data_IF_865460726996
#
_entry.id   IF_865460726996
#
_cell.length_a   1.000
_cell.length_b   1.000
_cell.length_c   1.000
_cell.angle_alpha   90.00
_cell.angle_beta   90.00
_cell.angle_gamma   90.00
#
_symmetry.space_group_name_H-M   'P 1'
#
loop_
_entity.id
_entity.type
_entity.pdbx_description
1 polymer ?
#
# COMPACT_ATOMS: atom_id res chain seq x y z
N UNK A 1 -3.45 -0.73 -15.48
CA UNK A 1 -2.98 -0.90 -16.89
C UNK A 1 -2.81 0.44 -17.91
N UNK A 2 -4.02 0.80 -17.10
CA UNK A 2 -4.21 2.44 -18.32
C UNK A 2 -3.41 3.42 -17.37
N UNK A 3 -3.77 3.29 -15.95
CA UNK A 3 -2.86 4.12 -14.90
C UNK A 3 -1.39 4.29 -15.58
N UNK A 4 -1.01 3.52 -15.25
CA UNK A 4 0.78 3.33 -15.52
C UNK A 4 1.24 4.01 -16.89
N UNK A 5 0.50 3.54 -18.06
CA UNK A 5 0.69 4.03 -18.74
C UNK A 5 1.18 5.83 -18.80
N UNK A 6 0.07 6.07 -18.53
CA UNK A 6 -0.67 7.73 -18.46
C UNK A 6 0.99 8.27 -17.48
N UNK A 7 1.31 7.27 -16.47
CA UNK A 7 2.71 7.72 -15.92
C UNK A 7 3.69 7.47 -16.77
N UNK A 8 3.92 6.84 -17.46
CA UNK A 8 5.13 6.88 -18.48
C UNK A 8 5.29 8.04 -19.63
N UNK A 9 4.01 8.45 -20.09
CA UNK A 9 3.90 9.05 -21.21
C UNK A 9 3.77 10.86 -21.34
N UNK A 10 4.05 10.83 -19.58
CA UNK A 10 4.12 12.38 -19.11
C UNK A 10 2.87 13.06 -19.84
N UNK A 11 2.44 12.32 -20.04
CA UNK A 11 0.53 13.35 -20.26
C UNK A 11 -0.48 13.04 -19.60
N UNK A 12 -0.35 13.26 -18.12
CA UNK A 12 -0.99 13.49 -17.47
C UNK A 12 -2.60 14.31 -17.71
N UNK A 13 -2.73 15.07 -18.21
CA UNK A 13 -4.06 15.69 -18.65
C UNK A 13 -4.90 15.82 -19.58
N UNK A 14 -3.97 14.58 -20.27
CA UNK A 14 -5.37 13.59 -21.62
C UNK A 14 -6.37 13.00 -20.96
N UNK A 15 -5.82 12.42 -19.77
CA UNK A 15 -6.58 10.99 -19.63
C UNK A 15 -7.73 11.55 -18.43
N UNK A 16 -7.69 12.64 -18.04
CA UNK A 16 -8.46 12.90 -16.70
C UNK A 16 -9.91 13.77 -17.39
N UNK A 17 -9.22 14.13 -18.68
CA UNK A 17 -10.57 14.63 -19.61
C UNK A 17 -11.36 13.54 -20.07
N UNK A 18 -11.02 11.99 -20.65
CA UNK A 18 -12.25 11.03 -21.12
C UNK A 18 -12.59 10.56 -19.47
N UNK A 19 -12.39 10.68 -18.57
CA UNK A 19 -12.88 10.27 -17.16
C UNK A 19 -14.35 10.71 -17.01
N UNK A 20 -14.44 11.96 -16.99
CA UNK A 20 -15.74 13.13 -17.02
C UNK A 20 -16.88 12.83 -17.62
N UNK A 21 -16.57 12.05 -18.91
CA UNK A 21 -17.86 11.76 -19.81
C UNK A 21 -18.43 10.50 -19.29
N UNK A 22 -18.08 9.83 -18.53
CA UNK A 22 -18.72 8.23 -18.30
C UNK A 22 -20.35 8.55 -17.82
N UNK A 23 -21.46 8.12 -18.12
CA UNK A 23 -22.35 8.14 -17.56
C UNK A 23 -22.51 7.92 -15.66
N UNK A 24 -23.10 8.55 -15.07
CA UNK A 24 -23.66 8.32 -13.83
C UNK A 24 -23.97 6.78 -13.68
N UNK A 25 -23.30 5.76 -12.90
CA UNK A 25 -24.08 4.92 -12.18
C UNK A 25 -24.43 4.74 -10.88
N UNK A 26 -25.52 4.61 -10.97
CA UNK A 26 -26.40 4.52 -9.22
C UNK A 26 -25.67 3.46 -8.53
N UNK A 27 -25.35 3.80 -7.39
CA UNK A 27 -24.58 2.77 -6.26
C UNK A 27 -25.56 1.78 -6.31
N UNK A 28 -24.63 0.47 -6.81
CA UNK A 28 -25.05 -0.67 -6.39
C UNK A 28 -25.49 -1.03 -5.32
N UNK A 29 -26.46 -1.65 -4.46
CA UNK A 29 -26.73 -2.16 -3.19
C UNK A 29 -26.17 -3.28 -2.85
N UNK A 30 -25.44 -3.57 -1.65
CA UNK A 30 -24.74 -4.72 -1.06
C UNK A 30 -25.16 -6.27 -1.53
N UNK A 31 -26.88 -6.34 -1.70
CA UNK A 31 -27.40 -7.61 -2.03
C UNK A 31 -27.10 -7.89 -3.00
N UNK A 32 -27.30 -6.93 -4.46
CA UNK A 32 -26.75 -7.33 -5.26
C UNK A 32 -25.71 -7.80 -5.72
N UNK A 33 -24.28 -7.87 -5.27
CA UNK A 33 -22.94 -8.44 -5.19
C UNK A 33 -22.81 -9.49 -4.85
N UNK A 34 -23.73 -10.46 -3.80
CA UNK A 34 -23.67 -11.47 -3.96
C UNK A 34 -24.06 -13.00 -5.11
N UNK A 35 -24.82 -12.53 -6.07
CA UNK A 35 -25.23 -12.37 -6.69
C UNK A 35 -24.26 -12.95 -8.28
N UNK A 36 -23.34 -12.24 -7.97
CA UNK A 36 -22.40 -12.10 -9.44
C UNK A 36 -21.35 -12.92 -9.39
N UNK A 37 -20.36 -13.44 -8.53
CA UNK A 37 -19.46 -13.90 -8.57
C UNK A 37 -19.48 -15.23 -8.80
N UNK A 38 -19.94 -15.78 -9.64
CA UNK A 38 -19.41 -17.10 -10.09
C UNK A 38 -18.54 -17.30 -10.65
N UNK A 39 -17.27 -17.61 -10.46
CA UNK A 39 -16.12 -18.40 -11.22
C UNK A 39 -16.54 -19.44 -11.90
N UNK A 40 -16.25 -19.15 -13.48
CA UNK A 40 -14.77 -18.82 -14.20
C UNK A 40 -15.10 -18.00 -15.31
N UNK A 41 -15.94 -16.68 -15.55
CA UNK A 41 -16.13 -15.61 -16.44
C UNK A 41 -16.65 -14.16 -15.90
N UNK A 42 -15.28 -13.97 -15.95
CA UNK A 42 -14.95 -12.57 -15.82
C UNK A 42 -15.19 -12.25 -18.00
N UNK A 43 -16.43 -11.58 -18.09
CA UNK A 43 -16.93 -10.99 -19.64
C UNK A 43 -16.32 -9.82 -19.62
N UNK A 44 -15.55 -9.29 -20.10
CA UNK A 44 -15.65 -7.76 -20.90
C UNK A 44 -16.88 -7.57 -21.31
N UNK A 45 -17.43 -6.19 -20.59
CA UNK A 45 -18.46 -5.86 -21.63
C UNK A 45 -17.22 -5.36 -22.72
N UNK A 46 -17.62 -5.38 -23.74
CA UNK A 46 -17.40 -4.56 -25.03
C UNK A 46 -17.18 -3.08 -25.08
N UNK A 47 -16.23 -3.10 -25.24
CA UNK A 47 -16.02 -1.89 -26.03
C UNK A 47 -14.64 -2.37 -27.14
N UNK A 48 -14.72 -2.31 -28.68
CA UNK A 48 -13.88 -2.84 -29.47
C UNK A 48 -12.22 -1.96 -29.15
N UNK A 49 -11.56 -2.41 -28.68
CA UNK A 49 -9.78 -1.92 -28.53
C UNK A 49 -9.06 -2.31 -29.39
N UNK A 50 -8.52 -1.49 -30.30
CA UNK A 50 -7.42 -1.91 -31.52
C UNK A 50 -6.50 -2.67 -30.99
N UNK A 51 -6.61 -3.96 -31.25
CA UNK A 51 -5.61 -5.61 -30.80
C UNK A 51 -4.43 -4.74 -31.34
N UNK A 52 -3.86 -4.90 -30.26
CA UNK A 52 -1.79 -4.85 -30.33
C UNK A 52 -1.88 -6.52 -29.86
N UNK A 53 -0.88 -7.68 -30.42
CA UNK A 53 -0.58 -8.16 -29.90
C UNK A 53 0.54 -8.19 -28.89
N UNK A 54 -0.16 -8.07 -27.73
CA UNK A 54 0.54 -8.19 -26.22
C UNK A 54 -0.02 -9.11 -25.78
N UNK A 55 1.19 -10.08 -25.25
CA UNK A 55 0.55 -11.05 -24.75
C UNK A 55 0.29 -11.13 -22.95
N UNK A 56 -1.62 -11.38 -22.41
CA UNK A 56 -1.58 -10.41 -21.33
C UNK A 56 -1.14 -11.20 -20.20
N UNK A 57 -0.49 -12.25 -19.91
CA UNK A 57 -0.03 -13.15 -19.19
C UNK A 57 1.85 -12.20 -18.99
N UNK A 58 2.01 -11.55 -19.59
CA UNK A 58 3.62 -11.52 -19.52
C UNK A 58 3.61 -9.73 -18.91
N UNK A 59 2.68 -8.82 -19.21
CA UNK A 59 2.51 -7.81 -19.08
C UNK A 59 1.95 -6.96 -17.43
N UNK A 60 1.18 -8.13 -17.12
CA UNK A 60 0.54 -7.40 -15.60
C UNK A 60 1.69 -7.87 -14.39
N UNK A 61 2.05 -8.76 -14.30
CA UNK A 61 3.30 -9.79 -13.71
C UNK A 61 4.67 -8.51 -13.61
N UNK A 62 5.24 -8.07 -14.46
CA UNK A 62 6.00 -7.44 -15.05
C UNK A 62 6.17 -5.93 -14.22
N UNK A 63 4.72 -5.84 -14.47
CA UNK A 63 4.28 -4.18 -13.82
C UNK A 63 4.85 -3.92 -12.56
N UNK A 64 3.72 -5.18 -12.13
CA UNK A 64 3.75 -4.99 -9.90
C UNK A 64 5.26 -5.08 -9.85
N UNK A 65 6.11 -6.52 -10.00
CA UNK A 65 7.63 -6.77 -9.60
C UNK A 65 8.35 -4.91 -9.92
N UNK A 66 8.07 -3.96 -10.78
CA UNK A 66 8.70 -2.88 -11.21
C UNK A 66 7.55 -2.21 -9.96
N UNK A 67 6.81 -1.95 -9.56
CA UNK A 67 6.61 -1.22 -8.82
C UNK A 67 6.98 -1.46 -6.87
N UNK A 68 7.09 -2.79 -6.64
CA UNK A 68 7.41 -3.11 -5.67
C UNK A 68 9.37 -2.50 -5.52
N UNK A 69 9.96 -2.96 -6.67
CA UNK A 69 10.84 -2.82 -6.89
C UNK A 69 11.73 -1.63 -6.96
N UNK A 70 10.20 -0.33 -7.49
CA UNK A 70 10.57 1.30 -7.19
C UNK A 70 10.32 1.54 -5.74
N UNK A 71 9.46 0.79 -4.63
CA UNK A 71 9.36 1.56 -3.52
C UNK A 71 10.74 0.91 -2.78
N UNK A 72 11.66 -0.29 -3.18
CA UNK A 72 12.48 -0.84 -2.22
C UNK A 72 14.00 -0.38 -3.40
N UNK A 73 13.71 0.70 -4.18
CA UNK A 73 14.42 1.12 -5.27
C UNK A 73 15.90 1.69 -4.25
N UNK A 74 15.45 3.00 -3.51
CA UNK A 74 16.40 2.98 -2.16
C UNK A 74 16.58 2.44 -0.69
N UNK A 75 17.29 1.59 -0.47
CA UNK A 75 17.40 0.87 0.10
C UNK A 75 18.29 1.59 1.34
N UNK A 76 17.62 1.59 2.70
CA UNK A 76 16.42 1.32 3.30
C UNK A 76 15.40 2.40 3.03
N UNK A 77 14.40 2.05 2.45
CA UNK A 77 12.73 2.92 2.00
C UNK A 77 12.25 3.93 3.17
N UNK A 78 11.50 4.73 3.14
CA UNK A 78 10.65 5.02 3.81
C UNK A 78 8.95 5.09 3.27
N UNK A 79 8.27 4.71 4.36
CA UNK A 79 6.77 5.06 4.20
C UNK A 79 5.91 5.82 5.51
N UNK A 80 5.65 6.81 5.23
CA UNK A 80 4.63 7.79 5.72
C UNK A 80 3.37 7.05 6.42
N UNK A 81 2.64 6.05 7.23
CA UNK A 81 1.56 5.53 7.15
C UNK A 81 0.28 6.45 7.71
N UNK A 82 -1.12 6.66 7.17
CA UNK A 82 -2.27 7.03 8.15
C UNK A 82 -2.17 8.52 7.81
N UNK A 83 -1.96 9.19 6.36
CA UNK A 83 -1.98 10.30 5.80
C UNK A 83 -3.17 10.54 5.93
N UNK A 84 -4.04 11.34 5.85
CA UNK A 84 -5.37 12.13 5.63
C UNK A 84 -5.48 13.39 5.40
N UNK A 85 -4.49 14.15 5.27
CA UNK A 85 -4.80 15.59 4.29
C UNK A 85 -4.12 15.48 3.23
N UNK A 86 -4.65 16.13 1.95
CA UNK A 86 -4.25 16.59 0.64
C UNK A 86 -2.44 17.32 1.00
N UNK A 87 -2.84 18.42 1.96
CA UNK A 87 -1.63 18.89 2.21
C UNK A 87 0.03 18.36 3.04
N UNK A 88 -0.74 16.99 3.22
CA UNK A 88 0.32 16.32 4.41
C UNK A 88 0.68 15.29 2.87
N UNK A 89 -0.12 14.73 2.02
CA UNK A 89 0.35 14.15 1.17
C UNK A 89 1.22 15.02 0.04
N UNK A 90 1.28 16.37 -0.49
CA UNK A 90 1.89 16.92 -1.07
C UNK A 90 3.11 17.43 -0.62
N UNK A 91 3.17 17.52 0.72
CA UNK A 91 4.53 17.97 1.36
C UNK A 91 5.42 16.62 1.36
N UNK A 92 5.00 15.16 1.27
CA UNK A 92 5.56 13.92 1.79
C UNK A 92 6.03 13.74 0.20
N UNK A 93 5.05 14.24 -0.96
CA UNK A 93 5.89 13.81 -2.21
C UNK A 93 6.70 14.80 -2.55
N UNK A 94 6.85 16.35 -2.71
CA UNK A 94 7.95 16.83 -2.25
C UNK A 94 9.17 16.73 -1.42
N UNK A 95 9.27 16.31 -0.49
CA UNK A 95 10.42 15.80 0.37
C UNK A 95 10.78 14.42 -0.64
N UNK A 96 10.38 13.79 -1.52
CA UNK A 96 10.72 12.43 -2.15
C UNK A 96 10.66 11.22 -1.07
N UNK A 97 9.69 11.07 0.03
CA UNK A 97 8.89 10.14 0.85
C UNK A 97 8.87 8.91 -0.87
N UNK A 98 8.91 7.91 -0.35
CA UNK A 98 9.06 6.78 -1.48
C UNK A 98 7.56 6.68 -1.42
N UNK A 99 6.84 6.10 -0.42
CA UNK A 99 5.45 5.93 -0.51
C UNK A 99 4.56 6.65 0.70
N UNK A 100 3.04 7.18 0.24
CA UNK A 100 2.32 7.35 1.75
C UNK A 100 1.23 5.93 2.06
N UNK A 101 0.96 6.09 3.04
CA UNK A 101 -0.32 4.94 3.68
C UNK A 101 -1.65 5.78 3.73
N UNK A 102 -2.44 5.52 3.01
CA UNK A 102 -3.98 5.70 2.88
C UNK A 102 -4.82 4.32 3.92
N UNK A 103 -5.39 4.90 5.08
CA UNK A 103 -6.10 3.85 5.54
C UNK A 103 -7.40 4.06 5.47
N UNK A 104 -8.04 2.76 4.93
CA UNK A 104 -9.14 2.48 4.24
C UNK A 104 -10.20 1.81 5.86
N UNK A 105 -9.68 1.39 6.90
CA UNK A 105 -10.29 1.08 8.03
C UNK A 105 -11.26 2.09 8.75
N UNK A 106 -12.41 1.77 8.58
CA UNK A 106 -13.09 2.84 9.23
C UNK A 106 -13.13 3.21 10.66
N UNK A 107 -12.41 2.03 11.72
CA UNK A 107 -12.72 2.27 13.11
C UNK A 107 -11.00 2.91 13.53
N UNK A 108 -10.49 3.31 12.45
CA UNK A 108 -8.81 3.64 12.43
C UNK A 108 -9.19 5.40 12.62
N UNK A 109 -8.50 5.88 13.74
CA UNK A 109 -8.41 7.30 14.03
C UNK A 109 -7.73 7.92 12.50
N UNK A 110 -7.00 7.03 11.93
CA UNK A 110 -6.67 7.41 10.52
C UNK A 110 -6.99 6.88 9.29
N UNK A 111 -8.48 7.22 9.68
CA UNK A 111 -9.28 7.06 8.03
C UNK A 111 -9.32 8.22 7.02
N UNK A 112 -8.95 7.55 5.89
CA UNK A 112 -9.18 8.15 5.02
C UNK A 112 -10.36 7.76 3.84
N UNK A 113 -11.70 8.24 3.47
CA UNK A 113 -12.49 8.01 2.79
C UNK A 113 -12.17 8.02 1.45
N UNK A 114 -12.57 7.11 0.55
CA UNK A 114 -12.20 7.10 -1.03
C UNK A 114 -12.08 8.54 -1.62
N UNK A 115 -13.23 9.26 -1.18
CA UNK A 115 -13.42 10.31 -1.50
C UNK A 115 -11.96 11.30 -1.54
N UNK A 116 -11.74 11.41 -0.23
CA UNK A 116 -10.26 11.61 0.24
C UNK A 116 -9.13 11.47 -0.34
N UNK A 117 -9.35 10.31 -0.98
CA UNK A 117 -7.90 9.30 -1.28
C UNK A 117 -8.09 9.82 -3.06
N UNK A 118 -9.18 10.09 -3.39
CA UNK A 118 -9.13 10.67 -4.73
C UNK A 118 -8.52 11.78 -4.91
N UNK A 119 -9.42 12.93 -3.98
CA UNK A 119 -8.29 14.47 -3.56
C UNK A 119 -7.11 14.03 -3.77
N UNK A 120 -6.87 13.51 -2.96
CA UNK A 120 -4.92 12.87 -3.23
C UNK A 120 -4.32 12.56 -3.92
N UNK A 121 -4.85 11.28 -4.70
CA UNK A 121 -4.67 10.64 -5.81
C UNK A 121 -4.50 11.92 -6.81
N UNK A 122 -5.71 12.41 -7.39
CA UNK A 122 -5.40 13.01 -8.15
C UNK A 122 -4.20 14.34 -8.42
N UNK A 123 -3.63 14.94 -6.91
CA UNK A 123 -2.56 15.94 -7.08
C UNK A 123 -1.19 14.99 -6.68
N UNK A 124 -0.83 14.18 -6.56
CA UNK A 124 0.43 13.42 -5.69
C UNK A 124 0.96 12.23 -6.88
N UNK A 125 -0.52 11.44 -7.69
CA UNK A 125 -0.18 10.59 -9.05
C UNK A 125 1.36 10.48 -9.43
N UNK A 126 2.07 9.58 -9.47
CA UNK A 126 3.50 9.97 -9.94
C UNK A 126 4.30 10.52 -9.21
N UNK A 127 4.01 11.11 -8.36
CA UNK A 127 4.97 11.86 -7.57
C UNK A 127 5.57 10.99 -6.16
N UNK A 128 4.68 9.89 -5.64
CA UNK A 128 4.64 9.50 -4.73
C UNK A 128 4.04 7.83 -4.75
N UNK A 129 4.19 6.39 -4.11
CA UNK A 129 3.64 5.85 -3.91
C UNK A 129 2.66 5.85 -3.61
N UNK A 130 1.14 5.55 -3.18
CA UNK A 130 0.09 5.67 -2.44
C UNK A 130 -0.42 4.01 -1.81
N UNK A 131 -0.01 3.60 -0.91
CA UNK A 131 -0.60 2.38 -0.61
C UNK A 131 -1.87 2.51 0.31
N UNK A 132 -2.99 1.57 -0.02
CA UNK A 132 -4.22 1.66 0.57
C UNK A 132 -3.68 0.13 1.91
N UNK A 133 -3.98 0.64 2.77
CA UNK A 133 -4.36 -0.26 4.04
C UNK A 133 -5.75 -0.63 4.54
N UNK A 134 -6.28 -1.69 4.32
CA UNK A 134 -7.29 -2.73 4.67
C UNK A 134 -7.04 -3.66 5.85
N UNK A 135 -8.13 -3.89 6.22
CA UNK A 135 -8.47 -4.48 7.28
C UNK A 135 -9.81 -5.66 7.48
N UNK A 136 -9.31 -6.59 7.29
CA UNK A 136 -10.44 -7.49 6.83
C UNK A 136 -11.95 -7.31 6.12
N UNK A 137 -12.22 -8.42 5.25
CA UNK A 137 -13.51 -7.80 4.36
C UNK A 137 -13.63 -6.60 3.61
N UNK A 138 -12.27 -6.38 2.90
CA UNK A 138 -12.38 -4.90 2.44
C UNK A 138 -11.71 -5.21 0.98
N UNK A 139 -11.79 -6.66 0.26
CA UNK A 139 -11.01 -6.93 -0.54
C UNK A 139 -11.47 -5.95 -2.07
N UNK A 140 -12.92 -6.32 -2.25
CA UNK A 140 -13.92 -5.44 -2.95
C UNK A 140 -13.24 -4.11 -3.12
N UNK A 141 -13.47 -3.46 -1.93
CA UNK A 141 -12.87 -1.94 -2.04
C UNK A 141 -11.43 -1.72 -2.53
N UNK A 142 -10.95 -2.69 -2.17
CA UNK A 142 -9.41 -2.99 -2.40
C UNK A 142 -9.37 -2.63 -4.20
N UNK A 143 -9.84 -3.48 -4.27
CA UNK A 143 -9.83 -3.77 -5.88
C UNK A 143 -10.34 -2.73 -6.43
N UNK A 144 -11.74 -2.09 -6.11
CA UNK A 144 -12.42 -0.40 -7.01
C UNK A 144 -11.18 0.47 -6.84
N UNK A 145 -10.88 0.60 -5.56
CA UNK A 145 -9.42 1.84 -5.27
C UNK A 145 -8.31 1.69 -6.43
N UNK A 146 -7.52 -0.01 -6.61
CA UNK A 146 -6.30 -0.15 -8.04
C UNK A 146 -6.98 0.22 -9.10
N UNK A 147 -8.35 -0.06 -9.63
CA UNK A 147 -9.66 0.29 -10.68
C UNK A 147 -9.25 1.28 -10.91
N UNK A 148 -9.18 2.58 -9.84
CA UNK A 148 -9.16 3.90 -10.21
C UNK A 148 -8.48 4.69 -10.19
N UNK A 149 -7.30 3.84 -10.02
CA UNK A 149 -5.80 4.19 -9.98
C UNK A 149 -5.66 5.18 -8.36
N UNK A 150 -6.51 5.21 -7.80
CA UNK A 150 -6.58 5.63 -6.17
C UNK A 150 -5.56 5.39 -5.77
N UNK A 151 -5.04 4.17 -5.66
CA UNK A 151 -3.53 3.27 -4.78
C UNK A 151 -3.13 2.64 -5.75
N UNK A 152 -1.64 2.20 -5.37
CA UNK A 152 -0.98 2.18 -6.14
C UNK A 152 -0.09 0.26 -5.87
N UNK A 153 -0.29 0.30 -4.25
CA UNK A 153 0.20 -1.35 -4.04
C UNK A 153 -1.10 -1.08 -2.92
N UNK A 154 -1.58 -2.95 -2.53
CA UNK A 154 -2.46 -2.93 -1.42
C UNK A 154 -1.97 -3.33 -0.24
N UNK A 155 -2.14 -3.11 1.06
CA UNK A 155 -1.68 -3.58 2.37
C UNK A 155 -2.91 -4.40 3.42
N UNK A 156 -3.04 -5.79 3.21
CA UNK A 156 -3.48 -6.38 4.13
C UNK A 156 -3.08 -6.20 5.36
N UNK A 157 -4.08 -5.55 6.47
CA UNK A 157 -3.48 -5.47 7.75
C UNK A 157 -4.16 -5.74 8.97
N UNK A 158 -4.93 -6.76 8.32
CA UNK A 158 -5.95 -7.81 9.42
C UNK A 158 -5.75 -9.35 9.34
N UNK A 159 -6.43 -10.15 9.37
CA UNK A 159 -6.23 -11.44 9.61
C UNK A 159 -7.06 -12.24 8.31
N UNK A 160 -6.63 -11.27 6.94
CA UNK A 160 -6.75 -11.66 5.64
C UNK A 160 -5.91 -13.05 5.30
N UNK A 161 -6.55 -13.87 4.82
CA UNK A 161 -6.21 -15.62 5.01
C UNK A 161 -4.51 -15.71 3.21
N UNK A 162 -3.97 -16.64 3.02
CA UNK A 162 -3.07 -16.59 2.42
C UNK A 162 -3.96 -16.41 0.94
N UNK A 163 -4.69 -17.09 0.61
CA UNK A 163 -5.78 -17.16 -0.93
C UNK A 163 -6.17 -15.49 -0.76
N UNK A 164 -6.52 -14.83 0.31
CA UNK A 164 -6.85 -13.16 -0.42
C UNK A 164 -5.41 -12.70 -0.29
N UNK A 165 -4.42 -12.77 -0.05
CA UNK A 165 -3.23 -12.71 -0.99
C UNK A 165 -2.53 -13.20 -2.08
N UNK A 166 -2.82 -14.23 -2.05
CA UNK A 166 -2.97 -15.10 -3.54
C UNK A 166 -3.33 -14.24 -4.73
N UNK A 167 -4.66 -14.30 -4.23
CA UNK A 167 -5.50 -13.40 -5.12
C UNK A 167 -5.05 -11.91 -5.73
N UNK A 168 -4.52 -11.14 -4.67
CA UNK A 168 -4.09 -10.15 -5.45
C UNK A 168 -2.67 -10.36 -6.18
N UNK A 169 -1.60 -10.75 -5.53
CA UNK A 169 -0.41 -11.99 -6.66
C UNK A 169 -1.17 -12.63 -8.33
N UNK A 170 -1.97 -13.10 -8.11
CA UNK A 170 -2.76 -13.63 -9.35
C UNK A 170 -3.11 -12.56 -10.43
N UNK A 171 -3.32 -11.50 -10.11
CA UNK A 171 -4.20 -9.88 -10.52
C UNK A 171 -2.77 -9.55 -11.03
N UNK A 172 -2.10 -9.52 -10.18
CA UNK A 172 -0.36 -8.79 -10.60
C UNK A 172 -0.31 -7.29 -9.84
N UNK A 173 -1.44 -7.40 -8.82
CA UNK A 173 -1.55 -6.28 -8.20
C UNK A 173 -0.48 -6.49 -6.92
N UNK A 174 0.90 -5.30 -6.69
CA UNK A 174 1.26 -5.50 -5.84
C UNK A 174 0.63 -5.50 -4.43
N UNK A 175 1.59 -6.18 -3.82
CA UNK A 175 0.43 -6.12 -1.89
C UNK A 175 2.12 -6.56 -0.97
N UNK A 176 1.27 -5.93 0.04
CA UNK A 176 2.27 -5.89 1.44
C UNK A 176 1.17 -6.65 2.46
N UNK A 177 1.79 -7.47 3.06
CA UNK A 177 1.18 -8.20 4.17
C UNK A 177 1.55 -8.05 5.59
N UNK A 178 0.47 -7.35 6.58
CA UNK A 178 1.11 -7.20 7.61
C UNK A 178 1.14 -8.51 8.55
N UNK A 179 1.93 -8.47 9.64
CA UNK A 179 1.78 -9.21 10.66
C UNK A 179 2.78 -9.20 11.49
N UNK A 180 1.80 -8.61 12.88
CA UNK A 180 2.11 -9.15 14.06
C UNK A 180 3.53 -9.85 14.55
N UNK A 181 4.50 -9.13 15.13
CA UNK A 181 6.26 -10.08 15.72
C UNK A 181 5.39 -10.94 16.55
N UNK A 182 4.37 -11.25 17.03
CA UNK A 182 4.10 -12.16 17.94
C UNK A 182 3.57 -13.65 17.62
N UNK A 183 2.85 -13.29 15.82
CA UNK A 183 2.12 -13.92 15.41
C UNK A 183 3.03 -15.00 14.22
N UNK A 184 4.39 -14.06 13.70
CA UNK A 184 5.60 -14.19 12.59
C UNK A 184 6.05 -15.80 12.95
N UNK A 185 6.21 -16.55 13.61
CA UNK A 185 6.87 -17.75 13.70
C UNK A 185 5.82 -18.81 12.90
N UNK A 186 4.86 -18.53 13.27
CA UNK A 186 3.86 -19.92 12.98
C UNK A 186 2.65 -19.18 11.48
N UNK A 187 2.91 -17.72 11.07
CA UNK A 187 2.03 -17.09 9.79
C UNK A 187 2.72 -18.02 8.75
N UNK A 188 1.13 -18.35 8.10
CA UNK A 188 1.43 -18.94 6.83
C UNK A 188 1.64 -17.76 5.63
N UNK A 189 2.75 -17.43 4.75
CA UNK A 189 3.12 -16.49 3.94
C UNK A 189 3.64 -17.03 2.55
N UNK A 190 3.15 -16.62 2.04
CA UNK A 190 3.17 -16.88 -0.22
C UNK A 190 4.52 -17.21 -0.30
N UNK A 191 4.98 -17.97 -1.49
CA UNK A 191 6.56 -18.23 -1.61
C UNK A 191 6.83 -16.95 -2.30
N UNK A 192 6.36 -16.23 -2.95
CA UNK A 192 6.76 -15.53 -3.63
C UNK A 192 6.03 -13.83 -4.35
N UNK A 193 6.44 -13.07 -4.71
CA UNK A 193 5.88 -11.81 -5.28
C UNK A 193 5.07 -10.36 -4.05
N UNK A 194 5.36 -10.96 -2.93
CA UNK A 194 5.06 -10.09 -2.18
C UNK A 194 5.90 -8.89 -0.81
N UNK A 195 5.65 -8.40 -0.23
CA UNK A 195 6.62 -7.67 1.05
C UNK A 195 5.86 -8.51 2.31
N UNK A 196 6.68 -8.22 2.87
CA UNK A 196 6.05 -7.93 4.53
C UNK A 196 6.03 -7.14 5.25
N UNK A 197 5.15 -6.91 5.97
CA UNK A 197 4.91 -5.85 7.21
C UNK A 197 5.28 -6.24 8.64
N UNK A 198 6.12 -6.25 9.04
CA UNK A 198 6.10 -6.71 10.23
C UNK A 198 5.47 -5.30 11.69
N UNK A 199 4.85 -5.65 12.33
CA UNK A 199 4.33 -5.04 13.13
C UNK A 199 4.16 -5.52 15.05
N UNK A 200 4.45 -4.13 15.71
CA UNK A 200 4.24 -4.35 16.98
C UNK A 200 2.50 -4.98 17.59
N UNK A 201 2.79 -5.86 18.41
CA UNK A 201 1.44 -7.04 18.60
C UNK A 201 1.00 -5.51 19.55
N UNK A 202 -0.28 -5.67 18.88
CA UNK A 202 -1.52 -4.63 18.84
C UNK A 202 -2.71 -5.01 19.48
N UNK A 203 -2.55 -6.26 19.58
CA UNK A 203 -4.38 -7.10 19.83
C UNK A 203 -5.19 -6.69 18.57
N UNK A 204 -6.20 -6.15 19.02
CA UNK A 204 -7.55 -6.06 18.47
C UNK A 204 -7.49 -4.58 17.72
N UNK A 205 -6.46 -3.73 17.79
CA UNK A 205 -6.48 -2.46 17.86
C UNK A 205 -5.89 -2.65 16.38
N UNK A 206 -5.05 -3.93 15.51
CA UNK A 206 -4.71 -3.40 14.45
C UNK A 206 -3.45 -2.36 14.06
N UNK A 207 -2.73 -2.20 15.29
CA UNK A 207 -1.54 -1.34 14.71
C UNK A 207 -2.02 0.08 15.74
N UNK A 208 -0.72 0.79 15.47
CA UNK A 208 -0.96 1.90 15.87
C UNK A 208 -0.54 2.48 17.38
N UNK A 209 -0.34 1.57 17.59
CA UNK A 209 -0.36 1.83 19.50
C UNK A 209 0.90 2.52 20.15
N UNK A 210 2.08 2.78 19.08
CA UNK A 210 2.90 3.84 19.69
C UNK A 210 4.32 3.33 20.57
N UNK A 211 3.99 1.29 20.81
CA UNK A 211 5.02 0.52 21.29
C UNK A 211 6.06 -0.08 20.82
N UNK A 212 7.09 -0.48 20.89
CA UNK A 212 7.93 -0.99 20.13
C UNK A 212 7.95 -2.42 20.53
N UNK A 213 8.39 -3.26 19.62
CA UNK A 213 8.63 -4.93 20.13
C UNK A 213 9.87 -5.49 19.92
N UNK A 214 10.72 -6.26 20.84
CA UNK A 214 11.84 -7.26 20.46
C UNK A 214 12.17 -7.25 19.26
N UNK A 215 13.28 -6.31 18.47
CA UNK A 215 13.48 -6.28 17.05
C UNK A 215 14.17 -7.60 17.06
N UNK A 216 14.87 -8.57 17.76
CA UNK A 216 15.45 -9.16 17.38
C UNK A 216 14.71 -10.42 16.55
N UNK A 217 12.92 -10.54 16.32
CA UNK A 217 12.14 -11.58 16.22
C UNK A 217 12.70 -11.24 14.50
N UNK A 218 11.89 -9.33 14.24
CA UNK A 218 11.98 -8.94 12.96
C UNK A 218 13.58 -9.22 12.35
N UNK A 219 14.76 -8.99 12.76
CA UNK A 219 15.58 -9.39 12.32
C UNK A 219 16.26 -10.81 12.17
N UNK A 220 15.79 -11.52 13.34
CA UNK A 220 15.69 -13.25 12.78
C UNK A 220 15.26 -13.46 11.36
N UNK A 221 14.05 -12.69 11.56
CA UNK A 221 13.27 -13.20 10.44
C UNK A 221 13.85 -12.68 9.01
N UNK A 222 14.13 -11.50 8.84
CA UNK A 222 15.32 -10.60 7.36
C UNK A 222 16.37 -11.63 6.96
N UNK A 223 17.31 -12.00 8.42
CA UNK A 223 18.11 -12.99 8.36
C UNK A 223 17.50 -14.52 7.64
N UNK A 224 16.46 -15.11 7.91
CA UNK A 224 16.14 -16.27 7.56
C UNK A 224 15.82 -16.15 5.72
N UNK A 225 14.96 -15.03 5.62
CA UNK A 225 13.75 -14.56 4.36
C UNK A 225 14.72 -13.55 3.54
N UNK A 226 16.24 -13.65 3.40
CA UNK A 226 16.49 -12.44 2.57
C UNK A 226 15.93 -11.85 1.42
N UNK A 227 14.91 -12.74 0.39
CA UNK A 227 14.62 -12.31 -0.85
C UNK A 227 12.94 -11.76 -0.51
N UNK A 228 12.43 -12.18 0.46
CA UNK A 228 11.13 -11.38 1.02
C UNK A 228 11.78 -9.69 1.35
N UNK A 229 11.20 -8.77 1.14
CA UNK A 229 11.04 -7.56 1.13
C UNK A 229 10.49 -7.29 2.35
N UNK A 230 10.88 -6.79 3.32
CA UNK A 230 10.59 -6.43 4.96
C UNK A 230 10.62 -5.36 5.19
N UNK A 231 9.42 -4.70 5.73
CA UNK A 231 9.29 -3.41 6.22
C UNK A 231 9.24 -3.40 7.52
N UNK A 232 9.71 -2.75 8.44
CA UNK A 232 9.29 -2.96 9.71
C UNK A 232 8.87 -1.39 10.35
N UNK A 233 7.78 -1.62 10.91
CA UNK A 233 6.72 -1.00 11.61
C UNK A 233 6.93 -0.98 13.65
N UNK A 234 5.77 -0.61 13.74
CA UNK A 234 5.26 -0.30 15.41
C UNK A 234 6.20 0.30 16.23
N UNK A 235 5.96 1.56 16.54
CA UNK A 235 6.74 2.43 17.72
C UNK A 235 7.78 3.40 16.96
N UNK A 236 8.08 3.12 15.85
CA UNK A 236 9.70 3.82 15.22
C UNK A 236 9.24 5.33 15.07
N UNK A 237 10.26 6.04 15.69
CA UNK A 237 10.63 7.16 15.81
C UNK A 237 11.58 7.89 15.31
N UNK A 238 11.82 9.33 15.40
CA UNK A 238 13.17 10.17 14.98
C UNK A 238 14.34 9.29 15.79
N UNK A 239 13.51 9.42 17.33
CA UNK A 239 14.94 8.54 18.28
C UNK A 239 15.44 7.47 18.41
N UNK A 240 14.60 5.90 17.88
CA UNK A 240 15.18 5.01 17.90
C UNK A 240 15.29 4.47 16.38
N UNK A 241 14.54 5.59 15.46
CA UNK A 241 14.82 4.56 13.85
C UNK A 241 16.30 3.81 13.36
N UNK A 242 17.28 4.91 14.05
CA UNK A 242 18.60 4.32 13.61
C UNK A 242 19.18 3.00 14.20
N UNK A 243 18.54 2.60 15.42
CA UNK A 243 18.87 2.02 16.04
C UNK A 243 18.11 0.34 15.60
N UNK A 244 16.75 0.63 15.12
CA UNK A 244 15.78 -0.09 14.19
C UNK A 244 16.41 -0.66 12.85
N UNK A 245 16.92 -0.02 12.02
CA UNK A 245 17.45 -0.09 11.04
C UNK A 245 18.82 -1.14 11.51
N UNK A 246 19.79 -0.78 12.39
CA UNK A 246 21.18 -1.50 12.82
C UNK A 246 20.60 -2.63 13.11
N UNK A 247 19.15 -2.62 14.00
CA UNK A 247 19.38 -4.20 14.33
C UNK A 247 18.57 -5.21 13.09
N UNK A 248 17.65 -4.29 12.49
CA UNK A 248 16.44 -5.42 12.23
C UNK A 248 17.16 -5.79 10.40
N UNK A 249 17.91 -4.39 10.12
CA UNK A 249 17.92 -4.17 8.24
C UNK A 249 16.97 -4.40 7.35
N UNK A 250 16.18 -3.87 7.58
CA UNK A 250 14.62 -3.88 7.03
C UNK A 250 14.65 -3.21 5.54
N UNK A 251 14.22 -3.68 4.77
CA UNK A 251 14.19 -3.04 3.10
C UNK A 251 13.53 -1.34 3.41
N UNK A 252 12.67 -1.44 4.30
CA UNK A 252 12.07 0.01 4.71
C UNK A 252 11.43 -0.11 6.08
N UNK A 253 11.32 1.84 6.28
CA UNK A 253 10.38 1.79 7.95
C UNK A 253 8.60 1.86 7.41
N UNK A 254 8.44 1.48 8.31
CA UNK A 254 6.52 1.99 8.21
C UNK A 254 6.19 2.75 9.41
N UNK A 255 6.17 4.29 9.18
CA UNK A 255 5.98 4.89 10.63
C UNK A 255 4.60 5.58 10.14
N UNK A 256 3.90 5.59 11.01
CA UNK A 256 2.66 5.83 11.35
C UNK A 256 2.63 7.41 12.31
N UNK A 257 2.53 6.91 14.12
CA UNK A 257 2.31 7.68 15.02
C UNK A 257 3.86 8.17 15.51
N UNK A 258 5.22 8.07 14.96
CA UNK A 258 6.10 8.43 14.75
C UNK A 258 6.38 9.83 14.54
N UNK A 259 5.40 9.79 13.33
CA UNK A 259 5.80 10.80 11.91
C UNK A 259 4.85 11.66 12.18
N UNK A 260 3.88 11.53 13.63
CA UNK A 260 3.06 12.56 13.87
C UNK A 260 2.64 13.83 15.26
N UNK A 261 2.40 14.85 14.69
CA UNK A 261 1.65 16.28 15.67
C UNK A 261 0.46 15.48 16.35
N UNK A 262 -0.11 14.80 15.79
CA UNK A 262 -1.77 14.47 16.27
C UNK A 262 -2.40 13.32 15.55
N UNK A 263 -2.89 12.10 15.77
CA UNK A 263 -3.47 10.94 15.03
C UNK A 263 -3.64 11.20 13.12
N UNK A 264 -3.11 11.58 12.77
CA UNK A 264 -3.72 11.34 10.85
C UNK A 264 -3.22 13.46 10.78
N UNK A 265 -2.10 13.55 11.44
CA UNK A 265 -1.65 14.96 11.13
C UNK A 265 -0.53 14.99 11.01
N UNK A 266 0.59 15.22 10.04
CA UNK A 266 1.88 14.69 10.16
C UNK A 266 2.86 15.90 10.84
N UNK A 267 4.17 15.79 11.09
CA UNK A 267 4.84 16.57 11.55
C UNK A 267 6.47 16.06 10.78
N UNK A 268 6.52 17.60 10.09
CA UNK A 268 7.20 17.36 9.38
C UNK A 268 8.54 17.49 9.44
N UNK A 269 8.57 18.42 10.83
CA UNK A 269 10.25 17.74 11.47
C UNK A 269 10.64 16.64 12.04
N UNK A 270 9.65 16.26 12.33
CA UNK A 270 9.72 14.35 12.55
C UNK A 270 10.05 13.65 11.43
N UNK A 271 9.23 14.40 9.76
CA UNK A 271 9.81 13.27 8.73
C UNK A 271 10.94 13.75 8.53
N UNK A 272 11.78 14.71 8.39
CA UNK A 272 12.82 15.46 8.10
C UNK A 272 13.99 14.60 8.72
N UNK A 273 13.60 14.74 9.91
CA UNK A 273 14.90 14.30 11.11
C UNK A 273 14.83 12.18 10.19
N UNK A 274 13.63 11.74 10.18
CA UNK A 274 13.70 10.54 9.74
C UNK A 274 14.39 10.30 8.25
N UNK A 275 14.37 11.03 7.40
CA UNK A 275 15.04 10.67 5.90
C UNK A 275 16.22 11.24 6.14
N UNK A 276 16.47 12.05 6.94
CA UNK A 276 17.62 12.05 7.73
C UNK A 276 18.64 10.59 7.95
N UNK A 277 18.08 10.16 8.63
CA UNK A 277 18.72 8.73 9.53
C UNK A 277 19.04 7.63 8.65
N UNK A 278 17.99 7.80 6.98
CA UNK A 278 17.94 6.85 6.06
C UNK A 278 19.23 7.71 5.05
N UNK A 279 19.51 8.38 5.45
CA UNK A 279 20.56 8.47 4.44
C UNK A 279 21.82 8.41 4.57
#
# INVERSE_FOLDING_TARGET
>A
MFCQLAQLSGTGEFFCALAREAPQINPISSSQFKHRINFPEIFFLGRDIPSFPVDPENVTSALSIDMIAEFFSSIPSLKICGVTTLRDAERLAKLKVAALGLNFWPSSKRYCSPENASTIASHVAGDILRVGVFVNNSLPLAIELIDECLIDIVQLHGDETIEDIQFFIDQGIPVIKAVSADKLPNHELPSHDFALLIDTPAGKDYGGTGKTFDWSIAGDFVNKHPKIPTLLAGGINPANAAEALTAVKPAALDIASGAESSPGIKDFEKVQALMQTLS
#
